data_IF_586693506298
#
_entry.id   IF_586693506298
#
_cell.length_a   1.000
_cell.length_b   1.000
_cell.length_c   1.000
_cell.angle_alpha   90.00
_cell.angle_beta   90.00
_cell.angle_gamma   90.00
#
_symmetry.space_group_name_H-M   'P 1'
#
loop_
_entity.id
_entity.type
_entity.pdbx_description
1 polymer ?
#
# COMPACT_ATOMS: atom_id res chain seq x y z
N UNK A 1 -22.65 -19.14 0.75
CA UNK A 1 -21.47 -18.12 -0.15
C UNK A 1 -20.39 -19.15 0.14
N UNK A 2 -19.57 -19.45 1.07
CA UNK A 2 -18.57 -19.56 1.16
C UNK A 2 -18.16 -21.11 0.14
N UNK A 3 -18.85 -22.40 0.19
CA UNK A 3 -18.72 -23.55 -0.42
C UNK A 3 -18.53 -22.61 -1.49
N UNK A 4 -19.05 -22.02 -2.37
CA UNK A 4 -19.17 -22.09 -4.04
C UNK A 4 -18.23 -21.59 -4.58
N UNK A 5 -17.17 -20.74 -3.64
CA UNK A 5 -16.22 -19.48 -3.67
C UNK A 5 -14.54 -20.90 -3.22
N UNK A 6 -14.80 -21.87 -2.31
CA UNK A 6 -13.86 -22.59 -1.91
C UNK A 6 -14.01 -23.89 -2.21
N UNK A 7 -14.52 -24.50 -3.07
CA UNK A 7 -15.29 -26.14 -2.56
C UNK A 7 -13.98 -27.29 -2.10
N UNK A 8 -13.20 -27.18 -2.64
CA UNK A 8 -12.40 -27.95 -1.29
C UNK A 8 -11.56 -27.43 -0.03
N UNK A 9 -12.34 -26.66 0.48
CA UNK A 9 -11.96 -25.83 1.36
C UNK A 9 -12.22 -26.41 3.00
N UNK A 10 -11.72 -27.19 4.00
CA UNK A 10 -11.59 -28.18 4.99
C UNK A 10 -12.64 -26.45 5.93
N UNK A 11 -14.08 -26.69 6.06
CA UNK A 11 -14.71 -26.55 6.94
C UNK A 11 -14.95 -25.86 8.40
N UNK A 12 -13.99 -26.78 8.80
CA UNK A 12 -13.18 -26.94 10.49
C UNK A 12 -12.46 -26.24 10.57
N UNK A 13 -11.11 -26.56 9.43
CA UNK A 13 -9.92 -25.40 10.07
C UNK A 13 -10.59 -24.09 9.41
N UNK A 14 -11.59 -23.84 8.35
CA UNK A 14 -11.64 -22.29 7.96
C UNK A 14 -12.45 -21.40 9.27
N UNK A 15 -13.17 -22.13 10.33
CA UNK A 15 -13.70 -21.77 11.47
C UNK A 15 -12.64 -21.53 12.29
N UNK A 16 -11.89 -22.36 12.97
CA UNK A 16 -10.96 -22.36 13.63
C UNK A 16 -10.02 -21.17 13.40
N UNK A 17 -9.44 -21.30 11.80
CA UNK A 17 -9.01 -19.59 11.57
C UNK A 17 -9.74 -18.28 11.77
N UNK A 18 -11.10 -18.06 11.68
CA UNK A 18 -11.85 -17.75 11.54
C UNK A 18 -12.11 -17.15 12.99
N UNK A 19 -11.92 -17.95 13.88
CA UNK A 19 -12.14 -17.51 15.44
C UNK A 19 -10.92 -17.01 15.90
N UNK A 20 -9.74 -17.14 15.14
CA UNK A 20 -8.63 -16.25 15.50
C UNK A 20 -8.66 -15.31 15.09
N UNK A 21 -9.57 -14.41 14.07
CA UNK A 21 -9.10 -13.00 13.74
C UNK A 21 -10.52 -12.81 14.86
N UNK A 22 -9.87 -11.84 15.26
CA UNK A 22 -10.72 -10.00 15.64
C UNK A 22 -10.87 -9.17 14.74
N UNK A 23 -12.27 -8.73 14.30
CA UNK A 23 -12.63 -7.77 13.27
C UNK A 23 -13.17 -6.81 13.95
N UNK A 24 -12.74 -5.63 13.79
CA UNK A 24 -13.00 -4.05 14.70
C UNK A 24 -12.98 -3.14 13.27
N UNK A 25 -14.93 -2.86 13.45
CA UNK A 25 -14.40 -1.27 12.19
C UNK A 25 -14.87 -0.41 13.25
N UNK A 26 -14.35 0.90 12.30
CA UNK A 26 -14.51 2.29 12.44
C UNK A 26 -15.18 3.18 10.86
N UNK A 27 -15.92 3.60 11.27
CA UNK A 27 -16.21 4.97 9.99
C UNK A 27 -15.84 6.35 10.82
N UNK A 28 -15.36 6.31 11.76
CA UNK A 28 -14.66 8.13 11.82
C UNK A 28 -13.08 7.81 12.53
N UNK A 29 -12.41 8.96 12.50
CA UNK A 29 -10.85 9.19 12.70
C UNK A 29 -11.02 8.96 14.09
N UNK A 30 -11.86 9.84 14.90
CA UNK A 30 -12.28 9.31 16.55
C UNK A 30 -12.12 8.29 17.28
N UNK A 31 -13.12 7.37 16.12
CA UNK A 31 -13.23 6.31 16.81
C UNK A 31 -12.03 5.28 16.45
N UNK A 32 -11.27 5.52 15.59
CA UNK A 32 -9.88 4.85 15.28
C UNK A 32 -9.19 5.20 16.38
N UNK A 33 -8.76 6.51 16.68
CA UNK A 33 -8.11 6.83 17.55
C UNK A 33 -8.45 6.39 18.63
N UNK A 34 -9.25 6.09 19.27
CA UNK A 34 -9.76 5.57 20.99
C UNK A 34 -9.69 4.14 20.71
N UNK A 35 -9.45 3.57 19.91
CA UNK A 35 -9.23 1.79 19.27
C UNK A 35 -7.74 1.42 19.18
N UNK A 36 -6.79 2.97 18.70
CA UNK A 36 -5.76 2.53 18.62
C UNK A 36 -4.97 2.89 20.21
N UNK A 37 -5.71 3.62 21.11
CA UNK A 37 -5.41 3.76 22.14
C UNK A 37 -5.27 2.81 23.43
N UNK A 38 -6.09 1.55 22.74
CA UNK A 38 -6.51 0.60 23.66
C UNK A 38 -5.94 -0.79 22.96
N UNK A 39 -4.63 0.01 21.95
CA UNK A 39 -4.81 -1.37 21.15
C UNK A 39 -3.64 -2.85 21.98
N UNK A 40 -2.83 -2.23 22.89
CA UNK A 40 -2.10 -3.22 23.89
C UNK A 40 -2.54 -3.96 24.24
N UNK A 41 -4.35 -3.64 24.84
CA UNK A 41 -5.35 -4.76 25.49
C UNK A 41 -5.44 -5.13 24.62
N UNK A 42 -6.18 -4.12 23.66
CA UNK A 42 -6.87 -5.71 22.40
C UNK A 42 -6.34 -6.64 21.95
N UNK A 43 -4.50 -6.76 21.73
CA UNK A 43 -3.63 -7.24 21.69
C UNK A 43 -3.49 -8.35 22.73
N UNK A 44 -2.72 -8.02 23.66
CA UNK A 44 -2.83 -8.99 24.86
C UNK A 44 -4.58 -9.90 24.69
N UNK A 45 -5.28 -9.19 25.26
CA UNK A 45 -6.67 -9.72 24.78
C UNK A 45 -7.07 -10.68 24.19
N UNK A 46 -6.62 -10.76 22.62
CA UNK A 46 -6.97 -11.49 21.34
C UNK A 46 -5.48 -12.25 21.40
N UNK A 47 -4.72 -12.33 22.33
CA UNK A 47 -3.52 -13.02 21.87
C UNK A 47 -2.91 -12.52 20.46
N UNK A 48 -2.70 -11.70 20.16
CA UNK A 48 -2.90 -11.61 18.49
C UNK A 48 -1.48 -11.29 18.43
N UNK A 49 -0.94 -11.76 17.00
CA UNK A 49 0.70 -11.87 16.42
C UNK A 49 0.90 -11.12 15.42
N UNK A 50 -0.23 -10.39 14.77
CA UNK A 50 -0.41 -9.39 13.50
C UNK A 50 -1.41 -8.21 14.31
N UNK A 51 -1.46 -7.43 13.99
CA UNK A 51 -2.40 -6.08 13.24
C UNK A 51 -2.35 -5.25 11.90
N UNK A 52 -3.80 -5.63 10.78
CA UNK A 52 -3.81 -5.01 10.28
C UNK A 52 -5.00 -4.26 10.09
N UNK A 53 -4.66 -2.69 9.30
CA UNK A 53 -5.61 -1.71 9.52
C UNK A 53 -5.90 -1.82 8.02
N UNK A 54 -6.85 -1.57 7.52
CA UNK A 54 -7.53 -1.26 6.25
C UNK A 54 -8.68 -0.80 6.04
N UNK A 55 -8.47 0.72 5.62
CA UNK A 55 -7.55 1.55 5.74
C UNK A 55 -7.34 2.84 6.35
N UNK A 56 -6.38 3.54 6.69
CA UNK A 56 -6.53 4.72 7.53
C UNK A 56 -6.68 5.99 6.72
N UNK A 57 -6.09 5.34 5.00
CA UNK A 57 -6.60 6.40 4.18
C UNK A 57 -7.79 6.54 3.62
N UNK A 58 -9.10 5.73 3.65
CA UNK A 58 -9.96 6.14 3.36
C UNK A 58 -11.27 7.24 4.34
N UNK A 59 -10.56 6.92 5.96
CA UNK A 59 -10.84 8.17 6.89
C UNK A 59 -10.62 9.20 6.67
N UNK A 60 -9.32 9.35 6.95
CA UNK A 60 -8.51 10.36 6.35
C UNK A 60 -8.88 11.06 5.03
N UNK A 61 -9.17 10.50 4.22
CA UNK A 61 -9.58 11.83 2.61
C UNK A 61 -11.21 12.34 2.93
N UNK A 62 -11.67 11.17 3.75
CA UNK A 62 -13.34 11.85 3.81
C UNK A 62 -13.11 13.16 5.44
N UNK A 63 -12.56 13.06 6.23
CA UNK A 63 -12.30 13.98 7.09
C UNK A 63 -11.48 14.89 7.47
N UNK A 64 -10.88 15.33 6.41
CA UNK A 64 -9.46 16.07 6.44
C UNK A 64 -8.79 16.75 4.87
N UNK A 65 -10.49 16.92 4.27
CA UNK A 65 -10.22 16.65 2.71
C UNK A 65 -9.52 18.30 1.93
N UNK A 66 -9.94 19.29 3.54
CA UNK A 66 -9.31 20.51 3.05
C UNK A 66 -8.18 20.70 3.61
N UNK A 67 -8.06 19.68 5.00
CA UNK A 67 -6.66 20.38 6.31
C UNK A 67 -5.50 19.38 6.11
N UNK A 68 -4.62 19.94 5.12
CA UNK A 68 -3.59 18.88 5.43
C UNK A 68 -3.06 19.16 6.49
N UNK A 69 -2.65 20.25 7.71
CA UNK A 69 -2.17 20.16 8.82
C UNK A 69 -2.79 19.63 9.73
N UNK A 70 -3.89 19.50 9.93
CA UNK A 70 -4.64 18.56 11.13
C UNK A 70 -4.66 16.95 10.87
N UNK A 71 -4.87 17.14 9.62
CA UNK A 71 -4.16 15.20 8.66
C UNK A 71 -2.30 15.57 9.23
N UNK A 72 -1.83 15.63 8.85
CA UNK A 72 -0.25 15.50 9.18
C UNK A 72 -0.17 15.31 10.73
N UNK A 73 -0.95 16.08 11.37
CA UNK A 73 -1.01 15.74 13.27
C UNK A 73 -1.68 14.63 13.34
N UNK A 74 -2.59 14.40 13.12
CA UNK A 74 -3.22 13.04 13.32
C UNK A 74 -2.56 12.04 12.96
N UNK A 75 -2.30 12.56 11.64
CA UNK A 75 -1.21 10.91 11.09
C UNK A 75 -0.21 10.84 11.88
N UNK A 76 0.41 12.13 12.31
CA UNK A 76 1.76 11.65 13.25
C UNK A 76 0.99 11.07 14.59
N UNK A 77 0.41 11.57 15.04
CA UNK A 77 -0.38 10.72 16.44
C UNK A 77 -0.25 9.18 16.14
N UNK A 78 -1.52 8.99 15.23
CA UNK A 78 -1.30 7.38 14.90
C UNK A 78 -0.54 6.84 14.76
N UNK A 79 0.53 7.09 14.09
CA UNK A 79 2.05 6.55 13.60
C UNK A 79 2.50 6.28 15.02
N UNK A 80 2.60 7.40 16.19
CA UNK A 80 3.23 6.97 17.33
C UNK A 80 2.42 5.76 18.16
N UNK A 81 1.26 6.06 18.42
CA UNK A 81 0.18 5.04 18.89
C UNK A 81 1.03 3.87 18.26
N UNK A 82 0.71 3.37 16.76
CA UNK A 82 1.01 1.85 16.43
C UNK A 82 2.88 1.60 16.53
N UNK A 83 3.26 2.78 16.63
CA UNK A 83 4.98 2.15 16.85
C UNK A 83 5.37 1.37 18.23
N UNK A 84 4.29 2.89 18.57
CA UNK A 84 4.64 2.22 20.27
C UNK A 84 4.04 0.68 21.02
N UNK A 85 2.81 0.11 20.29
CA UNK A 85 1.95 -1.20 20.44
C UNK A 85 3.14 -1.88 19.74
N UNK A 86 3.21 -1.85 18.52
CA UNK A 86 4.49 -2.94 17.47
C UNK A 86 5.62 -3.45 18.52
N UNK A 87 6.51 -2.08 19.05
CA UNK A 87 7.35 -2.11 20.16
C UNK A 87 7.13 -3.01 21.08
N UNK A 88 6.01 -2.37 21.77
CA UNK A 88 5.96 -3.03 23.30
C UNK A 88 5.10 -4.59 23.49
N UNK A 89 4.64 -4.61 22.37
CA UNK A 89 4.04 -6.01 22.15
C UNK A 89 4.84 -7.16 21.38
N UNK A 90 5.61 -6.75 20.43
CA UNK A 90 6.86 -7.17 19.47
C UNK A 90 5.77 -7.73 18.58
N UNK A 91 5.19 -6.85 18.10
CA UNK A 91 4.16 -7.88 16.84
C UNK A 91 4.46 -6.50 15.58
N UNK A 92 4.63 -7.38 14.38
CA UNK A 92 3.97 -6.04 13.42
C UNK A 92 2.67 -5.79 13.22
N UNK A 93 3.04 -4.40 12.51
CA UNK A 93 2.00 -3.64 12.18
C UNK A 93 1.69 -3.32 10.81
N UNK A 94 0.53 -3.79 10.40
CA UNK A 94 0.58 -3.65 8.66
C UNK A 94 -0.59 -2.41 8.51
N UNK A 95 -0.05 -1.64 7.78
CA UNK A 95 -1.51 -0.49 7.03
C UNK A 95 -1.48 -0.69 5.75
N UNK A 96 -2.72 -0.50 5.05
CA UNK A 96 -2.42 -0.15 3.55
C UNK A 96 -2.76 1.18 3.61
N UNK A 97 -2.27 1.71 2.26
CA UNK A 97 -2.87 2.70 1.75
C UNK A 97 -2.78 2.87 0.31
N UNK A 98 -4.08 4.17 -0.13
CA UNK A 98 -4.29 3.74 -1.64
C UNK A 98 -3.60 4.68 -2.31
N UNK A 99 -2.98 4.51 -3.70
CA UNK A 99 -2.63 5.30 -4.42
C UNK A 99 -3.88 6.53 -4.88
N UNK A 100 -3.35 7.93 -5.34
CA UNK A 100 -4.66 8.76 -5.52
C UNK A 100 -3.86 10.25 -6.69
N UNK A 101 -4.71 10.15 -7.60
CA UNK A 101 -3.87 10.96 -8.26
C UNK A 101 -4.64 12.91 -7.42
N UNK A 102 -3.20 13.40 -8.14
CA UNK A 102 -3.23 15.16 -7.28
C UNK A 102 -3.58 15.68 -8.37
N UNK A 103 -3.52 17.39 -8.32
CA UNK A 103 -3.37 18.06 -9.49
C UNK A 103 -1.93 19.06 -9.04
N UNK A 104 -1.13 19.53 -9.55
CA UNK A 104 -0.67 20.46 -9.68
C UNK A 104 -1.44 21.68 -10.26
N UNK A 105 -1.27 22.68 -9.70
CA UNK A 105 -2.07 24.13 -10.15
C UNK A 105 -1.43 24.99 -10.95
N UNK A 106 -0.21 24.96 -10.63
CA UNK A 106 0.82 25.67 -11.09
C UNK A 106 1.70 24.96 -12.18
N UNK A 107 1.88 23.89 -12.49
CA UNK A 107 1.87 23.13 -13.82
C UNK A 107 0.94 22.72 -14.74
N UNK A 108 -0.11 22.26 -14.11
CA UNK A 108 -1.50 22.25 -14.03
C UNK A 108 -1.65 20.64 -15.09
N UNK A 109 -1.06 19.39 -14.27
CA UNK A 109 -0.42 18.65 -14.72
C UNK A 109 -0.81 17.36 -13.36
N UNK A 110 -1.60 16.27 -14.05
CA UNK A 110 -1.72 14.94 -13.02
C UNK A 110 -0.72 14.34 -12.22
N UNK A 111 -0.26 14.21 -10.71
CA UNK A 111 0.51 13.15 -10.62
C UNK A 111 0.51 12.53 -9.41
N UNK A 112 0.45 11.13 -9.72
CA UNK A 112 -0.03 9.96 -8.86
C UNK A 112 0.87 10.08 -7.72
N UNK A 113 0.74 9.91 -6.22
CA UNK A 113 1.06 9.82 -4.90
C UNK A 113 0.36 9.28 -3.86
N UNK A 114 0.80 8.80 -2.28
CA UNK A 114 0.30 8.11 -1.58
C UNK A 114 -0.67 8.71 -0.71
N UNK A 115 -1.69 8.32 -0.52
CA UNK A 115 -2.88 8.99 -0.06
C UNK A 115 -2.79 9.62 1.70
N UNK A 116 -1.82 8.96 2.06
CA UNK A 116 -1.13 8.94 3.52
C UNK A 116 -0.33 10.88 3.42
N UNK A 117 0.56 10.96 2.30
CA UNK A 117 1.10 11.65 2.36
C UNK A 117 2.46 11.45 3.18
N UNK A 118 3.50 12.30 2.80
CA UNK A 118 5.21 12.50 3.48
C UNK A 118 5.33 12.65 4.56
N UNK A 119 4.14 12.53 5.86
CA UNK A 119 4.30 12.49 6.92
C UNK A 119 4.36 11.00 7.51
N UNK A 120 3.58 10.69 6.87
CA UNK A 120 3.11 9.21 7.49
C UNK A 120 4.44 8.29 6.94
N UNK A 121 4.40 8.26 5.50
CA UNK A 121 5.78 8.00 4.39
C UNK A 121 6.68 8.07 5.21
N UNK A 122 7.33 9.53 6.27
CA UNK A 122 8.62 9.11 7.17
C UNK A 122 8.11 8.32 8.62
N UNK A 123 7.16 8.31 8.63
CA UNK A 123 6.58 7.27 10.33
C UNK A 123 7.00 6.11 10.00
N UNK A 124 6.79 5.68 8.73
CA UNK A 124 6.93 4.38 8.58
C UNK A 124 8.29 3.67 8.39
N UNK A 125 8.76 2.25 8.84
CA UNK A 125 9.77 1.68 9.10
C UNK A 125 9.92 0.64 7.52
N UNK A 126 9.18 0.09 7.07
CA UNK A 126 8.46 -0.87 6.11
C UNK A 126 8.02 -0.45 4.74
N UNK A 127 8.60 0.29 3.82
CA UNK A 127 7.41 0.51 2.57
C UNK A 127 6.91 -0.69 1.40
N UNK A 128 6.08 -1.26 1.32
CA UNK A 128 5.63 -2.36 0.66
C UNK A 128 4.64 -1.23 -0.64
N UNK A 129 5.05 -1.47 -2.04
CA UNK A 129 4.34 -1.02 -2.92
C UNK A 129 4.24 -2.19 -3.99
N UNK A 130 3.18 -2.20 -3.97
CA UNK A 130 2.15 -3.21 -4.67
C UNK A 130 2.34 -2.44 -6.49
N UNK A 131 2.37 -3.08 -7.60
CA UNK A 131 1.91 -3.18 -8.64
C UNK A 131 1.71 -3.59 -9.85
N UNK A 132 0.71 -4.16 -10.84
CA UNK A 132 0.69 -4.27 -11.98
C UNK A 132 1.67 -4.89 -12.79
N UNK A 133 1.93 -6.04 -13.21
CA UNK A 133 3.07 -6.59 -13.92
C UNK A 133 2.37 -5.84 -15.53
N UNK A 134 3.84 -5.14 -16.28
CA UNK A 134 3.59 -5.33 -17.82
C UNK A 134 3.17 -6.59 -18.36
N UNK A 135 2.05 -7.07 -18.78
CA UNK A 135 1.50 -7.91 -19.43
C UNK A 135 0.10 -8.13 -19.77
N UNK A 136 -0.68 -9.75 -19.80
CA UNK A 136 -1.76 -10.08 -19.59
C UNK A 136 -2.46 -9.53 -18.38
N UNK A 137 -2.35 -9.15 -17.18
CA UNK A 137 -2.96 -8.50 -16.26
C UNK A 137 -3.15 -9.17 -15.05
N UNK A 138 -2.39 -10.43 -15.50
CA UNK A 138 -2.61 -11.33 -14.34
C UNK A 138 -1.14 -11.65 -13.18
N UNK A 139 -0.31 -11.09 -13.65
CA UNK A 139 1.19 -10.63 -12.94
C UNK A 139 1.16 -9.40 -12.27
N UNK A 140 1.97 -9.64 -10.97
CA UNK A 140 1.97 -8.47 -9.76
C UNK A 140 3.46 -7.89 -9.44
N UNK A 141 3.55 -7.13 -9.16
CA UNK A 141 4.77 -7.14 -8.65
C UNK A 141 5.08 -6.44 -7.10
N UNK A 142 5.79 -7.05 -6.35
CA UNK A 142 5.73 -6.27 -4.94
C UNK A 142 7.01 -5.74 -5.00
N UNK A 143 7.07 -4.38 -4.50
CA UNK A 143 8.16 -3.65 -4.50
C UNK A 143 8.71 -3.44 -2.71
N UNK A 144 9.97 -4.18 -2.31
CA UNK A 144 10.35 -3.49 -1.03
C UNK A 144 11.34 -2.01 -1.24
N UNK A 145 10.37 -0.62 -1.28
CA UNK A 145 10.78 0.47 -1.42
C UNK A 145 11.82 1.22 -0.38
N UNK A 146 11.20 0.78 0.98
CA UNK A 146 11.72 1.35 2.12
C UNK A 146 11.72 0.01 3.23
N UNK A 147 13.32 -0.39 3.58
CA UNK A 147 13.28 -1.19 4.66
C UNK A 147 14.61 -0.85 5.19
N UNK A 148 14.87 -1.13 6.79
CA UNK A 148 16.18 -0.76 7.53
C UNK A 148 17.08 -1.88 7.53
N UNK A 149 15.95 -3.19 6.83
CA UNK A 149 16.85 -4.32 7.20
C UNK A 149 16.73 -5.38 6.09
N UNK A 150 16.12 -4.85 4.54
CA UNK A 150 15.88 -5.78 2.81
C UNK A 150 16.04 -4.48 2.44
N UNK A 151 17.27 -4.65 1.31
CA UNK A 151 17.57 -4.35 0.12
C UNK A 151 16.14 -3.49 -0.49
N UNK A 152 16.08 -3.31 -1.62
CA UNK A 152 15.37 -2.87 -2.68
C UNK A 152 15.41 -3.94 -3.21
N UNK A 153 14.18 -4.50 -3.41
CA UNK A 153 13.59 -5.42 -4.20
C UNK A 153 12.41 -5.54 -4.81
N UNK A 154 12.41 -6.34 -5.65
CA UNK A 154 11.26 -6.28 -6.78
C UNK A 154 10.82 -7.55 -6.50
N UNK A 155 9.89 -8.28 -6.24
CA UNK A 155 9.30 -9.72 -6.05
C UNK A 155 8.33 -9.79 -6.84
N UNK A 156 8.21 -10.64 -8.44
CA UNK A 156 6.80 -11.10 -8.72
C UNK A 156 5.95 -12.12 -8.00
N UNK A 157 4.72 -11.63 -8.23
CA UNK A 157 4.06 -12.38 -7.80
C UNK A 157 2.43 -13.03 -8.70
N UNK A 158 1.66 -13.77 -8.14
CA UNK A 158 0.30 -13.62 -8.30
C UNK A 158 -0.81 -14.00 -7.46
N UNK A 159 -1.61 -13.78 -7.57
CA UNK A 159 -3.00 -13.75 -6.74
C UNK A 159 -3.48 -15.13 -7.69
N UNK A 160 -3.45 -16.31 -6.64
CA UNK A 160 -4.06 -18.02 -7.21
C UNK A 160 -5.48 -17.44 -6.15
N UNK A 161 -6.80 -18.44 -6.33
CA UNK A 161 -7.59 -18.53 -5.15
C UNK A 161 -7.02 -19.32 -3.68
N UNK A 162 -5.78 -19.50 -3.42
CA UNK A 162 -5.32 -19.93 -2.14
C UNK A 162 -4.71 -18.67 -1.75
N UNK A 163 -4.46 -17.61 -2.39
CA UNK A 163 -3.73 -16.18 -1.70
C UNK A 163 -2.57 -16.18 -2.84
N UNK A 164 -1.39 -15.25 -2.32
CA UNK A 164 -0.16 -14.66 -3.39
C UNK A 164 0.58 -15.29 -2.62
N UNK A 165 0.56 -16.22 -4.66
CA UNK A 165 2.57 -16.87 -4.35
C UNK A 165 3.46 -16.24 -5.62
N UNK A 166 4.50 -15.92 -5.03
CA UNK A 166 5.41 -15.63 -5.71
C UNK A 166 5.95 -16.79 -7.33
N UNK A 167 6.59 -15.95 -8.22
CA UNK A 167 6.83 -16.75 -9.38
C UNK A 167 8.24 -16.40 -9.06
N UNK A 168 8.39 -18.14 -9.13
CA UNK A 168 9.90 -18.12 -9.20
C UNK A 168 10.73 -17.33 -11.20
N UNK A 169 11.07 -16.25 -11.37
CA UNK A 169 11.80 -16.02 -12.63
C UNK A 169 13.34 -16.67 -12.48
N UNK A 170 13.18 -17.90 -12.30
CA UNK A 170 14.13 -18.92 -12.95
C UNK A 170 14.68 -18.62 -14.63
N UNK A 171 16.21 -17.06 -14.68
CA UNK A 171 16.41 -17.13 -15.38
C UNK A 171 16.67 -16.12 -16.75
N UNK A 172 16.68 -15.15 -16.21
CA UNK A 172 16.84 -14.09 -17.03
C UNK A 172 17.60 -12.65 -16.11
N UNK A 173 18.33 -12.76 -15.65
CA UNK A 173 19.08 -11.20 -15.02
C UNK A 173 18.80 -9.93 -15.83
N UNK A 174 18.15 -10.13 -17.28
CA UNK A 174 18.26 -8.97 -18.02
C UNK A 174 16.51 -8.40 -18.00
N UNK A 175 16.36 -9.43 -17.33
CA UNK A 175 14.35 -8.84 -17.30
C UNK A 175 14.48 -8.00 -15.62
N UNK A 176 14.92 -9.03 -14.74
CA UNK A 176 15.15 -8.30 -13.06
C UNK A 176 15.86 -6.78 -13.41
N UNK A 177 16.88 -7.20 -14.28
CA UNK A 177 17.32 -5.41 -14.43
C UNK A 177 16.65 -4.39 -15.34
N UNK A 178 15.73 -5.13 -16.13
CA UNK A 178 14.99 -3.97 -16.97
C UNK A 178 13.61 -3.51 -16.96
N UNK A 179 13.40 -4.78 -15.84
CA UNK A 179 12.00 -4.17 -14.49
C UNK A 179 12.63 -3.18 -13.44
N UNK A 180 13.58 -3.57 -12.69
CA UNK A 180 14.66 -3.08 -11.81
C UNK A 180 14.30 -1.28 -12.37
N UNK A 181 15.19 -1.11 -13.52
CA UNK A 181 15.48 0.29 -14.24
C UNK A 181 14.12 1.19 -14.83
N UNK A 182 12.87 0.13 -15.19
CA UNK A 182 11.79 0.86 -15.43
C UNK A 182 11.12 1.31 -13.95
N UNK A 183 11.01 0.32 -13.32
CA UNK A 183 10.43 0.49 -11.90
C UNK A 183 11.36 1.51 -10.82
N UNK A 184 12.60 1.34 -11.12
CA UNK A 184 13.58 2.57 -10.70
C UNK A 184 13.27 3.98 -11.02
N UNK A 185 13.03 3.52 -12.10
CA UNK A 185 12.04 4.69 -12.96
C UNK A 185 10.59 5.86 -12.22
N UNK A 186 9.61 4.77 -12.27
CA UNK A 186 8.71 4.86 -11.56
C UNK A 186 8.77 5.24 -9.65
N UNK A 187 9.76 4.66 -9.63
CA UNK A 187 10.11 4.70 -7.69
C UNK A 187 11.01 5.86 -7.78
N UNK A 188 12.13 6.47 -8.72
CA UNK A 188 12.58 7.50 -9.00
C UNK A 188 11.38 8.89 -9.10
N UNK A 189 10.10 8.52 -9.93
CA UNK A 189 8.86 9.72 -9.80
C UNK A 189 8.50 9.43 -8.36
N UNK A 190 8.10 8.89 -7.57
CA UNK A 190 7.66 8.30 -6.40
C UNK A 190 8.50 8.58 -5.00
N UNK A 191 10.07 8.74 -5.40
CA UNK A 191 10.90 8.91 -4.20
C UNK A 191 11.78 10.18 -4.35
N UNK A 192 11.40 10.56 -5.12
CA UNK A 192 12.56 12.18 -5.24
C UNK A 192 12.17 12.90 -4.52
N UNK A 193 12.09 13.57 -2.96
CA UNK A 193 12.78 14.51 -2.20
C UNK A 193 13.44 14.85 -2.66
N UNK A 194 14.06 15.44 -4.02
CA UNK A 194 14.57 16.62 -3.72
C UNK A 194 15.28 16.94 -5.44
N UNK A 195 14.15 18.03 -6.30
CA UNK A 195 14.48 18.50 -7.44
C UNK A 195 13.09 19.39 -8.02
N UNK A 196 12.78 20.70 -7.49
CA UNK A 196 11.77 21.15 -7.85
C UNK A 196 12.29 21.88 -8.81
N UNK A 197 12.87 21.64 -9.81
CA UNK A 197 13.19 21.98 -10.88
C UNK A 197 14.20 21.26 -12.46
N UNK A 198 13.54 20.03 -12.71
CA UNK A 198 14.28 19.30 -13.76
C UNK A 198 13.28 18.38 -14.61
N UNK A 199 11.50 18.86 -15.05
CA UNK A 199 10.73 18.09 -15.45
C UNK A 199 9.89 19.05 -16.85
N UNK A 200 10.63 19.50 -17.06
CA UNK A 200 10.57 20.60 -18.44
C UNK A 200 10.37 19.72 -20.06
N UNK A 201 10.96 18.72 -19.73
CA UNK A 201 11.99 18.17 -21.13
C UNK A 201 11.58 16.83 -21.13
N UNK A 202 9.81 16.03 -21.07
CA UNK A 202 9.64 14.52 -21.50
C UNK A 202 7.92 14.69 -21.47
N UNK A 203 7.81 16.23 -22.23
CA UNK A 203 6.06 16.30 -22.43
C UNK A 203 5.63 15.18 -23.86
N UNK A 204 6.48 14.92 -24.53
CA UNK A 204 6.45 14.70 -25.91
C UNK A 204 6.05 13.12 -25.95
N UNK A 205 6.05 12.11 -24.82
CA UNK A 205 5.93 10.72 -24.70
C UNK A 205 4.23 10.28 -23.96
N UNK A 206 4.28 11.45 -22.99
CA UNK A 206 3.12 10.77 -22.59
C UNK A 206 1.83 10.56 -23.15
N UNK A 207 1.38 11.75 -24.56
CA UNK A 207 0.59 11.60 -24.92
C UNK A 207 0.31 10.34 -25.69
N UNK A 208 1.11 9.24 -25.82
CA UNK A 208 1.21 8.48 -26.67
C UNK A 208 0.82 6.88 -26.20
N UNK A 209 1.02 6.87 -24.93
CA UNK A 209 0.02 6.24 -23.52
C UNK A 209 -1.25 6.35 -23.09
N UNK A 210 -1.88 7.85 -23.10
CA UNK A 210 -3.34 8.12 -22.92
C UNK A 210 -4.01 8.09 -24.35
N UNK A 211 -3.52 8.01 -25.53
CA UNK A 211 -3.81 7.53 -26.73
C UNK A 211 -4.28 6.41 -26.68
N UNK A 212 -3.35 5.34 -26.31
CA UNK A 212 -3.30 3.69 -25.97
C UNK A 212 -5.07 2.74 -24.99
N UNK A 213 -5.21 3.90 -24.08
CA UNK A 213 -5.96 3.51 -23.10
C UNK A 213 -7.09 4.24 -23.81
N UNK A 214 -7.25 5.16 -24.14
CA UNK A 214 -9.07 5.80 -24.62
C UNK A 214 -9.58 4.81 -25.71
N UNK A 215 -8.33 4.04 -26.63
CA UNK A 215 -8.91 3.04 -27.47
C UNK A 215 -9.50 2.15 -27.36
N UNK A 216 -9.24 1.42 -25.98
CA UNK A 216 -10.22 0.44 -25.06
C UNK A 216 -11.94 0.44 -24.68
N UNK A 217 -12.37 1.59 -24.80
CA UNK A 217 -13.49 1.83 -23.99
C UNK A 217 -14.70 2.28 -25.00
N UNK A 218 -14.43 2.07 -26.14
CA UNK A 218 -15.66 2.02 -27.35
C UNK A 218 -15.61 0.57 -27.70
N UNK A 219 -16.17 -0.59 -27.36
CA UNK A 219 -17.54 -1.40 -27.62
C UNK A 219 -17.91 -2.06 -26.29
#
# INVERSE_FOLDING_TARGET
MVQHRFPDTDLQALKQIATAVRVVFTTTCDELRDILEQLEVLVCDANAGLVIIDSIAYLTRKEFALDNIRKADYLSTLASLLKRTATRSSIPVLVTNQITTRFDEVTAEAYVTAALGNTWAHSVNIRLALHFAPGDGAGRLLSISKSPTAPYQIIPYQITQAGPIELDVAGDQAIGGRLAESSAHGARILNRNMADQAFSTYSGQHEAVLAAQSAQYYY
#
